data_IF_810660860412
#
_entry.id   IF_810660860412
#
_cell.length_a   1.000
_cell.length_b   1.000
_cell.length_c   1.000
_cell.angle_alpha   90.00
_cell.angle_beta   90.00
_cell.angle_gamma   90.00
#
_symmetry.space_group_name_H-M   'P 1'
#
loop_
_entity.id
_entity.type
_entity.pdbx_description
1 polymer ?
#
# COMPACT_ATOMS: atom_id res chain seq x y z
N UNK A 1 -23.31 -6.94 -24.19
CA UNK A 1 -21.64 -6.57 -25.03
C UNK A 1 -21.03 -6.21 -23.64
N UNK A 2 -21.89 -5.00 -22.28
CA UNK A 2 -20.83 -4.51 -21.70
C UNK A 2 -20.16 -5.53 -20.38
N UNK A 3 -20.78 -6.04 -20.65
CA UNK A 3 -20.10 -7.73 -19.33
C UNK A 3 -18.82 -7.80 -20.06
N UNK A 4 -18.65 -8.08 -21.61
CA UNK A 4 -17.91 -8.28 -22.23
C UNK A 4 -16.61 -7.62 -22.08
N UNK A 5 -16.82 -6.35 -22.41
CA UNK A 5 -15.90 -4.98 -22.70
C UNK A 5 -15.35 -5.15 -21.17
N UNK A 6 -16.37 -4.85 -19.88
CA UNK A 6 -15.71 -4.91 -18.54
C UNK A 6 -14.62 -5.73 -18.63
N UNK A 7 -14.98 -7.34 -18.88
CA UNK A 7 -13.78 -8.10 -18.54
C UNK A 7 -12.57 -8.15 -19.43
N UNK A 8 -12.68 -7.26 -20.87
CA UNK A 8 -11.38 -7.53 -21.50
C UNK A 8 -10.44 -6.34 -20.91
N UNK A 9 -11.52 -4.93 -20.43
CA UNK A 9 -10.36 -3.83 -19.59
C UNK A 9 -10.10 -4.43 -18.30
N UNK A 10 -10.56 -5.05 -17.93
CA UNK A 10 -9.51 -5.44 -16.21
C UNK A 10 -8.85 -6.70 -16.83
N UNK A 11 -9.25 -7.41 -17.20
CA UNK A 11 -8.35 -8.45 -18.07
C UNK A 11 -6.74 -7.91 -18.22
N UNK A 12 -7.15 -7.05 -19.38
CA UNK A 12 -5.81 -5.29 -19.72
C UNK A 12 -4.98 -5.48 -19.08
N UNK A 13 -5.34 -4.72 -17.71
CA UNK A 13 -5.01 -3.83 -16.43
C UNK A 13 -4.00 -5.31 -15.64
N UNK A 14 -4.63 -6.59 -15.76
CA UNK A 14 -4.15 -7.70 -15.01
C UNK A 14 -2.95 -8.23 -16.04
N UNK A 15 -3.39 -7.76 -16.86
CA UNK A 15 -1.98 -8.45 -17.87
C UNK A 15 -0.95 -7.28 -18.02
N UNK A 16 -1.01 -6.29 -17.90
CA UNK A 16 -0.11 -5.48 -17.49
C UNK A 16 0.37 -4.92 -16.21
N UNK A 17 0.01 -5.65 -15.15
CA UNK A 17 0.82 -5.41 -13.20
C UNK A 17 1.74 -6.94 -14.08
N UNK A 18 0.94 -8.10 -14.43
CA UNK A 18 1.72 -9.03 -14.70
C UNK A 18 3.28 -9.17 -15.06
N UNK A 19 2.49 -8.21 -16.60
CA UNK A 19 3.81 -8.00 -17.53
C UNK A 19 5.11 -6.67 -16.78
N UNK A 20 4.36 -6.11 -15.85
CA UNK A 20 5.14 -5.01 -15.09
C UNK A 20 6.11 -5.95 -14.35
N UNK A 21 5.36 -6.59 -13.60
CA UNK A 21 6.21 -7.47 -12.36
C UNK A 21 7.32 -8.45 -12.63
N UNK A 22 7.06 -9.28 -13.65
CA UNK A 22 7.61 -10.03 -14.27
C UNK A 22 9.01 -9.33 -15.26
N UNK A 23 8.47 -8.18 -15.93
CA UNK A 23 9.92 -7.35 -16.82
C UNK A 23 10.78 -6.61 -15.37
N UNK A 24 10.46 -6.23 -14.55
CA UNK A 24 10.99 -6.09 -13.47
C UNK A 24 11.95 -7.16 -13.10
N UNK A 25 11.50 -8.30 -12.76
CA UNK A 25 12.52 -9.68 -12.37
C UNK A 25 13.58 -9.71 -13.52
N UNK A 26 13.18 -9.65 -14.60
CA UNK A 26 14.13 -9.66 -15.78
C UNK A 26 15.14 -8.92 -15.65
N UNK A 27 14.86 -7.45 -15.53
CA UNK A 27 16.02 -6.31 -15.30
C UNK A 27 16.96 -6.34 -14.33
N UNK A 28 15.89 -6.91 -13.01
CA UNK A 28 17.12 -7.33 -11.74
C UNK A 28 18.20 -8.54 -12.28
N UNK A 29 17.69 -9.63 -12.72
CA UNK A 29 18.36 -10.49 -12.97
C UNK A 29 19.80 -10.15 -14.45
N UNK A 30 19.35 -9.31 -15.24
CA UNK A 30 19.92 -9.20 -16.33
C UNK A 30 21.32 -8.74 -15.98
N UNK A 31 20.94 -7.67 -14.74
CA UNK A 31 21.91 -6.07 -14.76
C UNK A 31 22.61 -6.45 -13.22
N UNK A 32 21.55 -7.12 -12.34
CA UNK A 32 22.13 -7.49 -11.04
C UNK A 32 22.31 -9.18 -10.64
N UNK A 33 21.77 -9.95 -11.89
CA UNK A 33 21.82 -11.46 -11.61
C UNK A 33 21.47 -11.82 -10.81
N UNK A 34 21.37 -13.65 -10.50
CA UNK A 34 20.57 -14.46 -9.64
C UNK A 34 20.40 -14.02 -8.56
N UNK A 35 21.67 -12.93 -7.89
CA UNK A 35 21.60 -12.56 -6.08
C UNK A 35 20.48 -11.66 -5.92
N UNK A 36 20.32 -10.70 -7.17
CA UNK A 36 19.24 -9.52 -7.19
C UNK A 36 18.10 -10.29 -7.45
N UNK A 37 17.90 -11.09 -8.29
CA UNK A 37 16.35 -12.07 -8.21
C UNK A 37 15.90 -12.62 -6.66
N UNK A 38 16.88 -13.54 -6.28
CA UNK A 38 16.62 -14.08 -4.43
C UNK A 38 16.58 -12.65 -4.21
N UNK A 39 17.34 -11.83 -3.56
CA UNK A 39 16.95 -10.69 -2.56
C UNK A 39 15.50 -9.87 -3.15
N UNK A 40 14.84 -9.67 -4.26
CA UNK A 40 13.63 -9.73 -4.35
C UNK A 40 12.62 -10.51 -4.09
N UNK A 41 12.90 -11.94 -4.10
CA UNK A 41 12.21 -12.56 -4.27
C UNK A 41 11.76 -13.06 -2.48
N UNK A 42 12.92 -12.69 -1.55
CA UNK A 42 12.60 -12.54 -0.58
C UNK A 42 11.92 -11.18 0.22
N UNK A 43 12.33 -9.99 -0.01
CA UNK A 43 11.65 -8.83 -0.38
C UNK A 43 9.96 -8.80 -0.31
N UNK A 44 9.44 -9.49 -1.64
CA UNK A 44 8.49 -9.76 -1.56
C UNK A 44 7.49 -10.36 -0.79
N UNK A 45 8.29 -11.20 0.05
CA UNK A 45 7.27 -12.75 0.74
C UNK A 45 7.88 -11.57 2.39
N UNK A 46 8.42 -10.57 2.37
CA UNK A 46 8.23 -10.04 3.32
C UNK A 46 6.87 -8.92 3.52
N UNK A 47 6.98 -8.29 2.15
CA UNK A 47 5.64 -7.62 1.86
C UNK A 47 4.48 -7.88 1.43
N UNK A 48 4.61 -9.06 1.15
CA UNK A 48 3.23 -10.31 0.93
C UNK A 48 2.48 -10.30 2.19
N UNK A 49 3.34 -10.80 3.99
CA UNK A 49 3.18 -11.28 4.88
C UNK A 49 2.63 -9.74 5.65
N UNK A 50 3.32 -8.86 5.34
CA UNK A 50 2.58 -7.59 5.98
C UNK A 50 1.23 -7.07 5.18
N UNK A 51 1.17 -7.28 3.89
CA UNK A 51 -0.07 -6.98 2.77
C UNK A 51 -1.54 -7.68 3.52
N UNK A 52 -0.69 -8.91 3.90
CA UNK A 52 -1.91 -9.94 3.80
C UNK A 52 -3.31 -9.56 4.99
N UNK A 53 -2.62 -8.15 6.20
CA UNK A 53 -3.62 -7.83 6.83
C UNK A 53 -4.72 -6.78 6.15
N UNK A 54 -3.84 -5.86 5.46
CA UNK A 54 -4.35 -4.41 4.63
C UNK A 54 -5.94 -5.85 3.80
N UNK A 55 -4.99 -6.68 3.14
CA UNK A 55 -6.03 -7.56 2.31
C UNK A 55 -7.28 -7.87 3.14
N UNK A 56 -7.59 -8.36 4.58
CA UNK A 56 -8.72 -9.00 5.11
C UNK A 56 -9.34 -8.06 5.02
N UNK A 57 -8.88 -6.93 5.44
CA UNK A 57 -9.56 -5.31 5.99
C UNK A 57 -10.60 -5.08 4.46
N UNK A 58 -9.89 -5.13 3.54
CA UNK A 58 -10.16 -4.75 2.23
C UNK A 58 -10.84 -5.53 1.55
N UNK A 59 -11.09 -6.73 1.83
CA UNK A 59 -12.24 -7.81 1.18
C UNK A 59 -13.21 -7.56 1.62
N UNK A 60 -13.56 -7.28 3.10
CA UNK A 60 -15.06 -6.79 4.04
C UNK A 60 -14.96 -5.48 3.57
N UNK A 61 -14.43 -4.80 2.88
CA UNK A 61 -14.77 -3.02 2.69
C UNK A 61 -14.89 -2.78 0.91
N UNK A 62 -14.51 -3.89 0.36
CA UNK A 62 -14.93 -3.42 -1.49
C UNK A 62 -16.46 -3.89 -1.75
N UNK A 63 -16.89 -5.37 -0.91
CA UNK A 63 -18.55 -5.47 -1.25
C UNK A 63 -19.23 -3.95 -0.51
N UNK A 64 -19.20 -3.61 0.43
CA UNK A 64 -19.87 -2.18 0.75
C UNK A 64 -19.56 -0.93 -0.35
N UNK A 65 -18.85 -0.73 -0.94
CA UNK A 65 -18.30 0.26 -1.86
C UNK A 65 -19.48 0.02 -3.19
N UNK A 66 -19.04 -1.37 -3.85
CA UNK A 66 -19.58 -1.40 -5.02
C UNK A 66 -21.07 -1.44 -4.73
N UNK A 67 -21.75 -1.80 -3.42
CA UNK A 67 -22.95 -1.95 -3.07
C UNK A 67 -23.74 -0.59 -2.64
N UNK A 68 -23.06 0.50 -2.24
CA UNK A 68 -23.48 1.93 -2.22
C UNK A 68 -23.24 2.78 -3.51
N UNK A 69 -22.39 2.17 -4.39
CA UNK A 69 -22.40 2.93 -5.91
C UNK A 69 -23.78 2.06 -6.67
N UNK A 70 -24.05 1.11 -6.29
CA UNK A 70 -25.06 0.48 -6.91
C UNK A 70 -26.46 1.21 -6.89
N UNK A 71 -26.64 1.77 -5.41
CA UNK A 71 -27.43 2.10 -4.76
C UNK A 71 -27.66 3.67 -5.34
N UNK A 72 -26.69 4.42 -5.93
CA UNK A 72 -26.90 5.51 -6.21
C UNK A 72 -26.12 6.67 -5.05
N UNK A 73 -25.75 6.17 -4.53
CA UNK A 73 -25.21 7.01 -2.79
C UNK A 73 -23.75 7.46 -3.22
N UNK A 74 -23.56 8.33 -4.10
CA UNK A 74 -22.11 8.66 -4.72
C UNK A 74 -21.12 9.16 -3.66
N UNK A 75 -21.77 9.96 -2.60
CA UNK A 75 -21.22 10.94 -1.68
C UNK A 75 -21.01 10.00 -0.73
N UNK A 76 -21.78 8.84 -0.20
CA UNK A 76 -21.31 7.84 0.76
C UNK A 76 -20.49 6.91 0.31
N UNK A 77 -20.37 6.74 -1.23
CA UNK A 77 -19.40 5.74 -1.82
C UNK A 77 -18.03 6.58 -1.59
N UNK A 78 -17.82 7.49 -1.74
CA UNK A 78 -16.74 8.83 -1.59
C UNK A 78 -16.51 8.94 -0.49
N UNK A 79 -16.90 9.39 0.54
CA UNK A 79 -16.95 9.03 1.93
C UNK A 79 -16.21 7.49 2.73
N UNK A 80 -17.22 6.64 2.12
CA UNK A 80 -16.48 5.37 2.64
C UNK A 80 -15.09 4.87 1.77
N UNK A 81 -14.87 5.74 0.40
CA UNK A 81 -13.88 5.22 -0.12
C UNK A 81 -12.59 5.84 0.64
N UNK A 82 -12.55 7.47 1.27
CA UNK A 82 -12.01 8.03 1.78
C UNK A 82 -11.00 7.30 3.08
N UNK A 83 -12.39 7.07 3.71
CA UNK A 83 -12.11 6.44 5.00
C UNK A 83 -11.66 4.85 4.88
N UNK A 84 -11.67 4.08 3.95
CA UNK A 84 -11.01 2.73 3.79
C UNK A 84 -9.25 3.22 3.20
N UNK A 85 -9.36 4.29 2.13
CA UNK A 85 -8.37 4.44 1.82
C UNK A 85 -7.04 4.55 3.27
N UNK A 86 -7.55 5.42 4.24
CA UNK A 86 -6.99 5.83 5.38
C UNK A 86 -6.90 5.17 6.17
N UNK A 87 -7.60 4.00 6.31
CA UNK A 87 -7.15 2.88 7.27
C UNK A 87 -6.63 1.67 6.70
N UNK A 88 -6.87 1.51 5.66
CA UNK A 88 -6.03 0.29 5.01
C UNK A 88 -4.44 0.66 4.98
N UNK A 89 -3.92 1.95 4.82
CA UNK A 89 -2.48 2.91 4.87
C UNK A 89 -2.08 2.60 6.28
N UNK A 90 -3.05 2.59 7.03
CA UNK A 90 -2.56 3.03 8.26
C UNK A 90 -2.31 1.52 9.43
N UNK A 91 -3.34 0.82 8.88
CA UNK A 91 -3.19 -0.85 9.53
C UNK A 91 -2.11 -1.58 8.88
N UNK A 92 -1.57 -0.97 7.48
CA UNK A 92 -0.34 -1.68 6.91
C UNK A 92 0.76 -0.95 7.44
N UNK A 93 0.80 0.36 7.58
CA UNK A 93 1.76 1.01 8.61
C UNK A 93 2.12 0.89 9.64
N UNK A 94 0.95 0.25 10.60
CA UNK A 94 1.48 0.20 11.82
C UNK A 94 2.68 -1.01 12.10
N UNK A 95 2.70 -1.85 10.87
CA UNK A 95 3.02 -2.80 10.55
C UNK A 95 4.71 -3.21 10.25
N UNK A 96 4.21 -2.13 9.10
CA UNK A 96 5.46 -2.02 8.17
C UNK A 96 6.63 -0.70 8.51
N UNK A 97 5.96 -0.08 9.55
CA UNK A 97 7.12 0.89 10.31
C UNK A 97 7.94 0.53 11.32
N UNK A 98 7.66 -0.76 12.06
CA UNK A 98 8.96 -1.25 12.78
C UNK A 98 9.70 -2.28 11.67
N UNK A 99 9.17 -3.06 11.01
CA UNK A 99 9.30 -3.86 9.95
C UNK A 99 10.49 -3.07 9.14
N UNK A 100 10.40 -1.57 8.45
CA UNK A 100 11.52 -0.69 7.78
C UNK A 100 12.05 -0.37 9.35
N UNK A 101 12.43 -0.62 10.32
CA UNK A 101 13.01 -0.05 11.09
C UNK A 101 14.31 -1.02 11.53
N UNK A 102 13.80 -2.36 11.51
CA UNK A 102 14.40 -3.05 11.72
C UNK A 102 14.78 -4.53 10.50
N UNK A 103 14.43 -4.14 9.72
CA UNK A 103 15.24 -4.56 8.42
C UNK A 103 16.09 -5.58 8.56
N UNK A 104 17.07 -5.51 9.17
CA UNK A 104 18.13 -6.22 8.36
C UNK A 104 18.51 -6.93 9.72
N UNK A 105 18.15 -6.72 11.12
CA UNK A 105 18.46 -7.85 11.85
C UNK A 105 17.05 -8.71 11.61
N UNK A 106 15.81 -8.29 11.55
CA UNK A 106 14.79 -9.53 10.88
C UNK A 106 14.84 -10.24 9.86
N UNK A 107 16.15 -9.49 9.02
CA UNK A 107 16.66 -10.82 7.95
C UNK A 107 17.60 -11.45 8.04
N UNK A 108 18.49 -10.73 9.35
CA UNK A 108 19.28 -11.87 10.07
C UNK A 108 18.79 -13.02 10.30
N UNK A 109 17.65 -12.93 11.61
CA UNK A 109 17.22 -13.46 11.78
C UNK A 109 16.09 -15.04 11.20
N UNK A 110 15.94 -14.39 10.27
CA UNK A 110 14.94 -15.34 9.14
C UNK A 110 15.95 -16.41 8.42
N UNK A 111 16.98 -15.79 7.39
CA UNK A 111 17.86 -16.16 7.07
C UNK A 111 19.70 -16.59 7.10
N UNK A 112 19.61 -17.53 6.60
CA UNK A 112 20.66 -18.20 7.14
C UNK A 112 22.08 -17.46 6.54
N UNK A 113 21.61 -17.01 5.26
CA UNK A 113 22.70 -15.79 4.44
C UNK A 113 21.83 -14.88 3.85
N UNK A 114 22.26 -13.85 3.89
CA UNK A 114 20.93 -12.70 4.02
C UNK A 114 21.64 -11.73 2.24
N UNK A 115 21.11 -12.21 1.39
CA UNK A 115 21.43 -11.51 0.25
C UNK A 115 21.85 -10.51 0.38
N UNK A 116 22.60 -9.91 -0.95
CA UNK A 116 22.98 -8.46 -0.84
C UNK A 116 21.66 -7.56 -1.29
N UNK A 117 21.81 -6.05 -0.80
CA UNK A 117 20.19 -5.55 -1.04
C UNK A 117 19.17 -5.65 -0.73
N UNK A 118 18.51 -7.01 0.06
CA UNK A 118 17.76 -7.62 0.28
C UNK A 118 17.23 -6.50 1.62
N UNK A 119 17.92 -6.19 2.38
CA UNK A 119 17.02 -4.87 3.24
C UNK A 119 16.38 -3.84 2.07
N UNK A 120 17.55 -3.02 1.43
CA UNK A 120 16.93 -1.79 1.14
C UNK A 120 15.67 -2.25 -0.14
N UNK A 121 16.06 -3.55 -0.85
CA UNK A 121 14.83 -3.98 -1.78
C UNK A 121 13.25 -3.90 -0.92
N UNK A 122 13.70 -4.70 0.19
CA UNK A 122 12.33 -4.59 0.94
C UNK A 122 11.76 -3.05 1.50
N UNK A 123 12.92 -2.34 2.09
CA UNK A 123 11.78 -1.15 2.18
C UNK A 123 11.09 -0.55 1.35
N UNK A 124 12.09 -0.72 -0.09
CA UNK A 124 11.30 0.07 -1.28
C UNK A 124 10.07 -0.83 -1.43
N UNK A 125 9.85 -2.00 -1.72
CA UNK A 125 8.98 -2.95 -2.08
C UNK A 125 7.71 -2.67 -0.52
N UNK A 126 7.96 -2.35 0.83
CA UNK A 126 7.08 -2.05 1.36
C UNK A 126 6.58 -0.71 1.33
N UNK A 127 7.51 0.49 1.04
CA UNK A 127 6.88 1.76 0.21
C UNK A 127 6.11 1.70 -1.15
N UNK A 128 6.34 0.70 -2.06
CA UNK A 128 5.09 0.38 -2.75
C UNK A 128 3.61 -0.29 -2.33
N UNK A 129 3.83 -1.31 -1.60
CA UNK A 129 2.90 -1.91 -0.84
C UNK A 129 2.04 -0.89 -0.27
N UNK A 130 2.66 0.16 0.22
CA UNK A 130 1.62 1.35 1.38
C UNK A 130 0.91 2.28 0.34
N UNK A 131 1.48 2.91 -0.94
CA UNK A 131 1.08 3.62 -1.99
C UNK A 131 -0.11 2.58 -2.38
N UNK A 132 0.08 1.37 -2.79
CA UNK A 132 -1.06 0.06 -3.24
C UNK A 132 -2.40 0.16 -2.06
N UNK A 133 -1.95 0.08 -1.04
CA UNK A 133 -2.79 0.00 0.56
C UNK A 133 -3.80 1.50 0.52
N UNK A 134 -3.15 2.27 -0.07
CA UNK A 134 -3.79 3.57 -0.23
C UNK A 134 -4.52 4.08 -1.46
N UNK A 135 -4.55 3.39 -2.13
CA UNK A 135 -5.14 3.30 -4.30
C UNK A 135 -6.17 1.85 -3.72
N UNK A 136 -6.12 1.58 -3.25
CA UNK A 136 -6.68 -0.02 -3.01
C UNK A 136 -8.18 0.05 -3.66
N UNK A 137 -9.02 0.95 -2.62
CA UNK A 137 -10.11 1.66 -2.31
C UNK A 137 -10.85 2.57 -3.54
N UNK A 138 -9.88 3.09 -3.99
CA UNK A 138 -9.74 3.66 -5.41
C UNK A 138 -10.31 3.05 -6.18
N UNK A 139 -9.31 1.92 -6.42
CA UNK A 139 -9.41 1.33 -7.48
C UNK A 139 -11.00 0.19 -7.85
N UNK A 140 -10.97 0.23 -6.55
CA UNK A 140 -12.71 -0.88 -5.93
C UNK A 140 -14.01 -0.27 -6.86
N UNK A 141 -13.82 1.53 -5.74
CA UNK A 141 -14.97 2.49 -6.43
C UNK A 141 -14.90 2.93 -8.44
N UNK A 142 -13.72 2.82 -8.86
CA UNK A 142 -14.12 3.36 -10.14
C UNK A 142 -14.34 1.68 -10.88
N UNK A 143 -13.97 0.77 -10.32
CA UNK A 143 -14.36 -0.90 -11.04
C UNK A 143 -16.04 -0.71 -10.63
N UNK A 144 -16.63 -0.71 -9.60
CA UNK A 144 -17.68 -0.33 -9.75
C UNK A 144 -18.44 0.88 -10.68
N UNK A 145 -18.08 1.73 -10.91
CA UNK A 145 -18.66 2.62 -11.97
C UNK A 145 -19.17 2.03 -13.52
N UNK A 146 -18.79 0.45 -13.63
CA UNK A 146 -18.63 -0.07 -14.89
C UNK A 146 -17.93 0.59 -15.61
N UNK A 147 -17.26 1.76 -16.32
CA UNK A 147 -16.63 2.78 -17.02
C UNK A 147 -15.26 2.67 -16.84
N UNK A 148 -14.87 1.70 -16.96
CA UNK A 148 -12.96 1.23 -16.69
C UNK A 148 -12.29 1.44 -17.96
N UNK A 149 -12.85 1.49 -19.19
CA UNK A 149 -12.18 1.59 -20.25
C UNK A 149 -10.32 2.52 -19.69
N UNK A 150 -10.83 4.24 -20.03
CA UNK A 150 -10.21 4.62 -20.30
C UNK A 150 -9.42 4.84 -19.05
N UNK A 151 -9.84 4.63 -17.92
CA UNK A 151 -8.87 4.63 -16.39
C UNK A 151 -7.88 3.45 -16.88
N UNK A 152 -7.83 2.06 -17.18
CA UNK A 152 -7.23 1.07 -17.50
C UNK A 152 -6.14 1.59 -18.28
N UNK A 153 -6.57 1.75 -19.96
CA UNK A 153 -5.72 2.45 -20.63
C UNK A 153 -4.69 3.08 -19.96
N UNK A 154 -4.86 4.45 -19.21
CA UNK A 154 -4.00 5.38 -18.57
C UNK A 154 -3.18 4.39 -17.71
N UNK A 155 -4.16 3.86 -17.11
CA UNK A 155 -2.71 3.73 -15.68
C UNK A 155 -2.20 2.26 -15.69
N UNK A 156 -2.58 1.04 -16.80
CA UNK A 156 -1.71 0.05 -17.24
C UNK A 156 -0.87 0.84 -18.20
N UNK A 157 -1.10 1.52 -19.26
CA UNK A 157 -0.15 1.48 -20.16
C UNK A 157 1.06 2.40 -18.78
N UNK A 158 0.83 3.23 -18.16
CA UNK A 158 1.64 4.24 -17.14
C UNK A 158 2.76 2.79 -16.56
N UNK A 159 2.01 1.44 -16.08
CA UNK A 159 2.78 0.38 -15.64
C UNK A 159 3.87 0.05 -16.83
N UNK A 160 3.47 -0.37 -17.96
CA UNK A 160 4.74 -0.51 -19.02
C UNK A 160 5.43 -0.02 -19.21
N UNK A 161 5.56 1.45 -18.86
CA UNK A 161 6.46 2.27 -19.25
C UNK A 161 7.17 1.87 -17.93
N UNK A 162 7.06 1.30 -16.95
CA UNK A 162 8.30 1.03 -15.88
C UNK A 162 9.61 0.41 -16.31
N UNK A 163 9.49 -0.46 -17.33
CA UNK A 163 10.20 -1.33 -18.04
C UNK A 163 11.02 -0.68 -18.97
N UNK A 164 10.65 0.06 -19.85
CA UNK A 164 11.87 0.53 -20.63
C UNK A 164 12.24 1.90 -19.75
N UNK A 165 12.04 2.37 -19.14
CA UNK A 165 12.56 3.43 -18.15
C UNK A 165 13.42 3.18 -17.49
N UNK A 166 13.49 2.15 -16.39
CA UNK A 166 14.24 1.17 -15.85
C UNK A 166 15.31 0.84 -16.30
N UNK A 167 15.02 0.33 -17.69
CA UNK A 167 16.00 -0.57 -18.56
C UNK A 167 17.00 0.48 -18.99
N UNK A 168 16.32 1.92 -19.71
CA UNK A 168 17.54 2.93 -19.80
C UNK A 168 18.52 3.35 -18.47
N UNK A 169 17.64 3.82 -17.61
CA UNK A 169 18.41 4.10 -16.18
C UNK A 169 19.62 3.13 -16.01
N UNK A 170 19.48 1.65 -15.88
CA UNK A 170 20.01 0.65 -15.44
C UNK A 170 21.28 0.47 -16.48
N UNK A 171 20.95 0.88 -17.84
CA UNK A 171 21.79 1.04 -18.71
C UNK A 171 23.08 1.96 -19.13
N UNK A 172 22.62 3.51 -18.65
CA UNK A 172 23.41 4.63 -17.38
C UNK A 172 23.91 4.63 -16.74
N UNK A 173 23.94 3.04 -15.78
CA UNK A 173 25.18 2.89 -14.60
C UNK A 173 23.88 3.08 -13.65
N UNK A 174 22.88 3.45 -12.85
CA UNK A 174 22.40 3.34 -12.26
C UNK A 174 22.32 2.02 -11.26
N UNK A 175 21.99 1.98 -9.93
CA UNK A 175 21.85 1.47 -8.94
C UNK A 175 20.94 0.06 -9.47
N UNK A 176 20.97 -0.97 -8.99
CA UNK A 176 20.05 -2.17 -9.56
C UNK A 176 18.53 -1.25 -8.56
N UNK A 177 18.40 -1.00 -7.64
CA UNK A 177 16.95 -0.48 -6.80
C UNK A 177 16.78 -0.03 -7.79
N UNK A 178 16.75 0.75 -8.81
CA UNK A 178 16.43 1.78 -9.76
C UNK A 178 14.96 1.18 -10.45
N UNK A 179 14.68 0.07 -11.21
CA UNK A 179 13.43 -0.87 -10.82
C UNK A 179 12.34 -0.26 -9.84
N UNK A 180 12.62 -0.82 -9.04
CA UNK A 180 12.09 -0.77 -7.66
C UNK A 180 11.53 0.95 -7.69
N UNK A 181 12.66 2.01 -7.26
CA UNK A 181 12.20 3.11 -7.16
C UNK A 181 11.60 3.87 -8.53
N UNK A 182 11.49 3.44 -10.07
CA UNK A 182 10.97 3.57 -10.71
C UNK A 182 9.11 3.19 -10.47
N UNK A 183 8.79 2.13 -9.95
CA UNK A 183 8.01 1.13 -9.74
C UNK A 183 6.99 2.75 -8.65
N UNK A 184 7.88 2.60 -7.62
CA UNK A 184 7.00 3.39 -6.45
C UNK A 184 6.60 4.75 -7.27
N UNK A 185 7.63 5.44 -8.18
CA UNK A 185 7.32 6.72 -8.70
C UNK A 185 5.86 6.46 -9.63
N UNK A 186 5.86 5.52 -10.80
CA UNK A 186 4.78 5.35 -11.25
C UNK A 186 3.53 4.83 -10.61
N UNK A 187 3.66 3.97 -9.62
CA UNK A 187 2.22 3.58 -8.34
C UNK A 187 1.94 5.02 -8.36
N UNK A 188 2.48 6.01 -8.12
CA UNK A 188 2.38 7.60 -7.05
C UNK A 188 1.50 8.14 -8.41
N UNK A 189 2.16 8.32 -9.78
CA UNK A 189 1.47 9.16 -10.57
C UNK A 189 0.40 8.61 -11.05
N UNK A 190 0.56 7.08 -10.74
CA UNK A 190 -1.14 6.10 -10.87
C UNK A 190 -2.13 6.51 -10.21
N UNK A 191 -1.40 6.74 -8.78
CA UNK A 191 -2.76 7.05 -7.78
C UNK A 191 -3.18 8.36 -7.99
N UNK A 192 -2.21 9.43 -8.40
CA UNK A 192 -3.24 10.90 -8.86
C UNK A 192 -4.27 10.84 -10.05
N UNK A 193 -2.95 9.94 -10.85
CA UNK A 193 -4.49 9.98 -12.05
C UNK A 193 -5.79 9.25 -11.28
N UNK A 194 -5.94 8.09 -11.01
CA UNK A 194 -6.94 7.19 -10.20
C UNK A 194 -7.72 8.12 -9.61
N UNK A 195 -7.50 9.38 -8.57
CA UNK A 195 -7.76 10.63 -8.09
C UNK A 195 -8.61 11.50 -9.08
N UNK A 196 -8.25 11.50 -10.01
CA UNK A 196 -8.67 12.27 -11.43
C UNK A 196 -9.83 11.59 -12.11
N UNK A 197 -9.84 10.29 -11.79
CA UNK A 197 -10.95 9.35 -12.17
C UNK A 197 -12.03 9.04 -11.83
N UNK A 198 -12.12 9.55 -10.11
CA UNK A 198 -12.96 9.32 -9.07
C UNK A 198 -13.55 10.38 -8.88
N UNK A 199 -12.79 12.08 -9.50
CA UNK A 199 -13.32 13.03 -9.99
C UNK A 199 -14.42 13.03 -10.50
N UNK A 200 -14.07 12.39 -12.16
CA UNK A 200 -14.92 12.76 -12.89
C UNK A 200 -16.15 11.78 -12.81
N UNK A 201 -15.76 10.54 -12.12
CA UNK A 201 -17.05 9.21 -12.25
C UNK A 201 -18.11 9.46 -10.90
N UNK A 202 -17.29 9.57 -9.69
CA UNK A 202 -18.13 9.70 -8.80
C UNK A 202 -18.19 10.75 -7.65
N UNK A 203 -17.56 12.26 -8.47
CA UNK A 203 -17.53 13.39 -7.85
C UNK A 203 -17.13 13.73 -6.82
N UNK A 204 -15.95 12.56 -6.57
CA UNK A 204 -15.06 13.38 -5.74
C UNK A 204 -14.04 14.57 -5.54
N UNK A 205 -14.30 15.60 -4.96
CA UNK A 205 -13.26 16.51 -4.92
C UNK A 205 -12.38 16.29 -4.22
N UNK A 206 -11.10 17.24 -5.38
CA UNK A 206 -9.71 16.68 -5.15
C UNK A 206 -9.03 17.08 -3.62
N UNK A 207 -10.03 18.25 -3.53
CA UNK A 207 -9.55 19.28 -2.07
C UNK A 207 -10.08 17.92 -0.96
N UNK A 208 -11.49 17.80 -0.60
CA UNK A 208 -11.55 16.57 -0.36
C UNK A 208 -11.30 15.46 0.42
N UNK A 209 -10.32 14.82 -0.58
CA UNK A 209 -9.44 13.43 -0.66
C UNK A 209 -8.16 13.74 -0.18
N UNK A 210 -7.64 14.71 -0.67
CA UNK A 210 -6.02 15.80 0.09
C UNK A 210 -6.04 15.88 1.77
N UNK A 211 -7.33 16.43 1.76
CA UNK A 211 -7.25 16.99 3.11
C UNK A 211 -7.80 16.02 4.40
N UNK A 212 -8.39 15.23 3.85
CA UNK A 212 -9.28 13.81 4.63
C UNK A 212 -8.50 12.87 4.64
N UNK A 213 -7.83 12.75 3.80
CA UNK A 213 -6.34 11.08 3.40
C UNK A 213 -5.45 11.65 3.58
N UNK A 214 -4.93 12.52 2.52
CA UNK A 214 -3.07 12.84 2.37
C UNK A 214 -2.59 13.17 3.53
N UNK A 215 -3.15 14.15 3.90
CA UNK A 215 -2.54 15.32 4.97
C UNK A 215 -3.07 14.48 6.08
N UNK A 216 -3.66 13.81 6.90
CA UNK A 216 -3.59 12.61 8.22
C UNK A 216 -2.43 11.82 7.99
N UNK A 217 -2.55 10.97 6.68
CA UNK A 217 -1.76 10.22 6.21
C UNK A 217 -0.38 10.90 6.61
N UNK A 218 0.24 11.78 5.80
CA UNK A 218 1.16 12.31 6.14
C UNK A 218 1.70 12.54 7.63
N UNK A 219 0.61 13.51 8.05
CA UNK A 219 1.07 13.47 9.62
C UNK A 219 1.56 12.98 10.42
N UNK A 220 0.43 11.81 10.65
CA UNK A 220 0.63 10.43 11.41
C UNK A 220 1.71 9.94 11.11
N UNK A 221 2.37 9.50 9.82
CA UNK A 221 3.44 8.93 9.26
C UNK A 221 4.56 9.76 9.78
N UNK A 222 4.34 11.18 9.54
CA UNK A 222 5.52 11.88 10.15
C UNK A 222 6.15 11.82 11.13
N UNK A 223 5.07 11.48 12.18
CA UNK A 223 5.43 11.90 13.95
C UNK A 223 5.83 10.50 14.18
N UNK A 224 5.03 9.44 13.81
CA UNK A 224 5.18 8.16 13.89
C UNK A 224 6.50 7.28 13.85
N UNK A 225 7.45 8.51 12.83
CA UNK A 225 8.66 7.42 12.68
C UNK A 225 9.42 8.39 13.00
N UNK A 226 9.16 9.32 14.34
CA UNK A 226 10.50 9.78 15.08
C UNK A 226 10.76 9.14 16.22
N UNK A 227 9.71 8.15 16.68
CA UNK A 227 10.32 7.78 18.25
C UNK A 227 10.67 6.01 17.74
N UNK A 228 10.54 5.42 16.95
CA UNK A 228 11.54 4.34 16.48
C UNK A 228 12.81 4.59 16.33
N UNK A 229 12.70 6.12 15.40
CA UNK A 229 14.24 6.70 14.89
C UNK A 229 15.30 7.24 16.21
N UNK A 230 14.36 7.66 17.31
CA UNK A 230 15.00 7.75 17.89
C UNK A 230 15.51 6.45 19.35
N UNK A 231 14.92 5.97 19.36
CA UNK A 231 15.30 4.01 19.53
C UNK A 231 16.58 3.53 18.84
N UNK A 232 16.43 3.42 17.43
CA UNK A 232 17.39 3.21 16.54
C UNK A 232 18.81 3.94 17.05
N UNK A 233 18.80 4.99 17.30
CA UNK A 233 20.35 6.15 17.44
C UNK A 233 20.98 5.40 18.73
N UNK A 234 19.80 5.02 19.53
CA UNK A 234 20.19 5.09 21.35
C UNK A 234 20.63 3.28 21.65
N UNK A 235 20.04 2.83 21.09
CA UNK A 235 20.10 1.39 21.15
C UNK A 235 20.68 0.05 20.28
N UNK A 236 21.60 -0.58 20.45
CA UNK A 236 22.62 -1.70 19.90
C UNK A 236 21.28 -2.50 19.18
N UNK A 237 21.89 -3.06 17.86
CA UNK A 237 21.08 -4.12 17.38
C UNK A 237 21.36 -5.69 18.48
N UNK A 238 19.26 -5.82 18.08
CA UNK A 238 19.47 -7.45 19.05
C UNK A 238 17.42 -7.21 19.36
N UNK A 239 17.44 -8.36 20.12
CA UNK A 239 15.69 -8.55 20.89
C UNK A 239 15.31 -7.24 21.36
N UNK A 240 16.16 -6.90 22.50
CA UNK A 240 15.62 -6.05 23.21
C UNK A 240 15.28 -4.55 22.39
N UNK A 241 16.18 -4.22 21.13
CA UNK A 241 15.67 -3.30 20.26
C UNK A 241 14.02 -3.09 19.48
N UNK A 242 14.59 -4.49 18.91
CA UNK A 242 13.33 -5.13 18.15
C UNK A 242 11.95 -4.89 18.76
N UNK A 243 12.03 -5.56 20.10
CA UNK A 243 10.36 -5.93 20.90
C UNK A 243 10.12 -3.99 21.41
N UNK A 244 11.01 -3.46 21.66
CA UNK A 244 11.11 -1.97 22.00
C UNK A 244 10.60 -1.37 20.85
N UNK A 245 11.10 -1.14 19.46
CA UNK A 245 10.54 -0.68 18.37
C UNK A 245 9.46 -0.82 17.94
N UNK A 246 9.19 -2.44 18.29
CA UNK A 246 8.45 -3.04 18.03
C UNK A 246 6.87 -1.83 18.41
N UNK A 247 7.20 -2.06 19.85
CA UNK A 247 6.08 -2.10 21.28
C UNK A 247 5.48 -0.48 20.55
N UNK A 248 6.68 0.40 20.82
CA UNK A 248 6.89 1.86 21.22
C UNK A 248 6.13 2.08 19.25
N UNK A 249 6.28 1.67 18.21
CA UNK A 249 5.69 1.67 16.83
C UNK A 249 4.30 1.80 16.49
N UNK A 250 4.16 0.59 17.29
CA UNK A 250 2.74 -0.09 17.27
C UNK A 250 1.70 1.47 18.53
N UNK A 251 2.32 1.23 19.29
CA UNK A 251 1.92 2.51 20.25
C UNK A 251 1.53 3.41 19.51
N UNK A 252 2.67 4.46 19.16
CA UNK A 252 2.39 5.39 18.89
C UNK A 252 1.68 5.55 17.46
N UNK A 253 1.67 4.86 16.99
CA UNK A 253 0.60 4.27 15.33
C UNK A 253 -0.86 4.49 16.00
N UNK A 254 -0.97 3.31 17.17
CA UNK A 254 -2.47 3.82 17.63
C UNK A 254 -2.85 4.89 18.25
N UNK A 255 -1.60 5.59 18.90
CA UNK A 255 -2.41 7.18 19.35
C UNK A 255 -2.09 8.23 18.26
N UNK A 256 -1.54 8.13 17.49
CA UNK A 256 -1.56 9.23 16.56
C UNK A 256 -2.53 9.02 15.37
N UNK A 257 -2.82 7.41 15.16
CA UNK A 257 -4.20 7.80 14.60
C UNK A 257 -5.51 7.78 14.88
N UNK A 258 -5.56 7.15 16.67
CA UNK A 258 -6.58 7.95 17.08
C UNK A 258 -6.82 9.30 17.14
N UNK A 259 -6.09 10.12 17.46
CA UNK A 259 -5.97 11.45 17.93
C UNK A 259 -5.97 12.47 16.57
N UNK A 260 -5.16 11.98 16.02
CA UNK A 260 -4.81 13.17 14.60
C UNK A 260 -5.51 12.68 13.11
N UNK A 261 -5.48 10.70 13.07
CA UNK A 261 -5.42 10.30 11.67
C UNK A 261 -6.95 10.37 11.74
N UNK A 262 -7.95 10.04 12.27
CA UNK A 262 -9.32 9.71 12.47
C UNK A 262 -10.55 11.11 12.55
N UNK A 263 -11.10 11.31 12.11
CA UNK A 263 -12.03 12.50 12.57
C UNK A 263 -13.04 11.32 13.54
N UNK A 264 -13.77 12.07 14.09
CA UNK A 264 -15.25 11.74 15.41
C UNK A 264 -15.66 11.04 14.64
N UNK A 265 -16.40 11.03 13.22
CA UNK A 265 -17.31 9.87 12.12
C UNK A 265 -16.62 8.76 12.46
N UNK A 266 -15.16 8.59 11.69
CA UNK A 266 -14.54 7.47 11.39
C UNK A 266 -14.29 7.08 13.09
N UNK A 267 -14.10 7.62 14.31
CA UNK A 267 -13.66 6.63 15.58
C UNK A 267 -15.13 6.10 15.84
N UNK A 268 -16.08 6.93 15.29
CA UNK A 268 -17.68 6.11 15.79
C UNK A 268 -17.82 4.75 14.87
N UNK A 269 -17.47 4.80 13.89
CA UNK A 269 -17.24 3.59 12.82
C UNK A 269 -16.78 2.54 13.21
N UNK A 270 -14.73 2.79 13.26
CA UNK A 270 -14.56 1.62 13.59
C UNK A 270 -15.38 1.02 15.19
N UNK A 271 -15.36 2.01 16.32
CA UNK A 271 -15.76 1.14 17.80
C UNK A 271 -16.94 0.24 17.30
N UNK A 272 -18.14 0.90 16.19
CA UNK A 272 -19.26 0.22 15.74
C UNK A 272 -18.63 -1.02 15.70
N UNK A 273 -17.87 -1.04 14.39
CA UNK A 273 -17.38 -2.56 14.04
C UNK A 273 -16.34 -3.53 14.68
N UNK A 274 -16.02 -2.60 15.76
CA UNK A 274 -14.78 -3.52 16.43
C UNK A 274 -16.32 -4.52 17.75
N UNK A 275 -16.86 -3.34 17.71
CA UNK A 275 -17.39 -3.72 19.84
C UNK A 275 -18.31 -5.02 19.62
N UNK A 276 -18.94 -5.44 18.39
CA UNK A 276 -19.23 -6.34 18.41
C UNK A 276 -18.85 -7.48 18.09
N UNK A 277 -17.74 -7.11 17.07
CA UNK A 277 -16.86 -8.51 17.19
C UNK A 277 -15.41 -8.64 18.28
N UNK A 278 -15.48 -7.83 19.42
CA UNK A 278 -14.97 -8.10 20.53
C UNK A 278 -15.81 -8.87 21.73
N UNK A 279 -16.88 -8.46 21.56
CA UNK A 279 -18.03 -8.85 22.44
C UNK A 279 -18.06 -10.67 22.02
N UNK A 280 -18.13 -10.87 20.90
CA UNK A 280 -18.13 -11.71 20.33
C UNK A 280 -17.16 -13.27 20.81
N UNK A 281 -15.86 -12.59 20.83
CA UNK A 281 -14.42 -13.30 20.96
C UNK A 281 -14.61 -13.36 22.02
N UNK A 282 -14.73 -12.11 23.36
CA UNK A 282 -14.29 -12.25 24.66
C UNK A 282 -15.26 -13.00 25.49
N UNK A 283 -16.95 -13.48 24.88
CA UNK A 283 -17.80 -13.97 25.68
C UNK A 283 -18.83 -12.97 26.57
N UNK A 284 -18.64 -12.32 26.45
CA UNK A 284 -18.88 -10.85 27.31
C UNK A 284 -20.51 -10.61 26.57
N UNK A 285 -21.29 -10.97 27.88
CA UNK A 285 -22.65 -10.85 26.99
C UNK A 285 -23.47 -9.34 27.44
#
# INVERSE_FOLDING_TARGET
NSMVQFTGWNMFGTIAWLLKDQGVNILMNLFGGPVANAARGVSCQVSGAIQNLTGGFQSAVNPQLTKRYAAHESEETCDLMCKSSKISYFLLFTIALPVMMETDFILDLWLVEVPPMTASFTRIIIIEALLNAFGGPMITSLMATGNIKWYQIVVSSSLLFIIPVAYLLLKSGYSIETPLIVSVIFIMIGNIVRLMFCKKQLGLAFRQYTWNVVFPIAGVSALAIIFPLGIHVYMTEGWSRLLITTFVSCTAMGILTYTIGLTASERTFIISYVTPKAKKFFHID
#
